data_IF_433040873811
#
_entry.id   IF_433040873811
#
_cell.length_a   1.000
_cell.length_b   1.000
_cell.length_c   1.000
_cell.angle_alpha   90.00
_cell.angle_beta   90.00
_cell.angle_gamma   90.00
#
_symmetry.space_group_name_H-M   'P 1'
#
loop_
_entity.id
_entity.type
_entity.pdbx_description
1 polymer ?
#
# COMPACT_ATOMS: atom_id res chain seq x y z
N UNK A 1 17.54 -27.02 11.03
CA UNK A 1 16.53 -26.60 11.00
C UNK A 1 16.40 -25.35 10.25
N UNK A 2 15.20 -25.20 9.25
CA UNK A 2 15.23 -25.26 7.85
C UNK A 2 13.89 -23.67 8.24
N UNK A 3 15.56 -22.26 8.54
CA UNK A 3 14.88 -20.66 8.72
C UNK A 3 13.56 -20.40 7.20
N UNK A 4 13.43 -21.37 6.45
CA UNK A 4 12.66 -20.31 5.06
C UNK A 4 10.93 -20.82 5.55
N UNK A 5 10.58 -21.81 6.61
CA UNK A 5 9.02 -22.04 7.26
C UNK A 5 8.77 -21.16 7.53
N UNK A 6 9.39 -20.45 8.77
CA UNK A 6 8.57 -19.87 9.75
C UNK A 6 8.14 -18.30 8.93
N UNK A 7 8.61 -17.36 8.15
CA UNK A 7 8.20 -16.45 7.02
C UNK A 7 6.48 -16.73 6.59
N UNK A 8 6.25 -18.12 6.51
CA UNK A 8 5.30 -18.04 5.14
C UNK A 8 3.96 -18.33 5.75
N UNK A 9 3.46 -18.30 7.37
CA UNK A 9 2.13 -18.02 8.15
C UNK A 9 2.34 -16.91 9.36
N UNK A 10 2.40 -16.08 9.31
CA UNK A 10 2.55 -15.07 9.82
C UNK A 10 1.36 -14.31 9.89
N UNK A 11 0.55 -14.46 10.83
CA UNK A 11 -1.49 -14.46 11.26
C UNK A 11 -1.52 -12.74 11.41
N UNK A 12 -0.32 -12.09 12.24
CA UNK A 12 -0.10 -10.73 11.85
C UNK A 12 -0.19 -10.30 10.37
N UNK A 13 1.13 -10.72 9.31
CA UNK A 13 1.33 -10.04 8.25
C UNK A 13 -0.08 -10.38 7.28
N UNK A 14 -0.61 -11.41 7.58
CA UNK A 14 -1.89 -12.04 6.56
C UNK A 14 -2.81 -11.13 6.86
N UNK A 15 -3.18 -10.43 8.63
CA UNK A 15 -4.29 -9.90 8.30
C UNK A 15 -3.40 -8.11 8.43
N UNK A 16 -2.52 -8.01 7.95
CA UNK A 16 -2.12 -6.62 7.33
C UNK A 16 -2.20 -6.42 5.65
N UNK A 17 -2.13 -7.57 5.59
CA UNK A 17 -2.12 -7.96 4.18
C UNK A 17 -3.92 -7.47 3.75
N UNK A 18 -4.82 -8.11 4.32
CA UNK A 18 -6.54 -8.03 4.59
C UNK A 18 -6.70 -6.86 4.61
N UNK A 19 -6.17 -5.90 5.47
CA UNK A 19 -6.24 -4.57 5.80
C UNK A 19 -5.40 -3.06 4.82
N UNK A 20 -4.92 -3.96 4.22
CA UNK A 20 -3.93 -3.16 2.98
C UNK A 20 -5.51 -2.97 1.86
N UNK A 21 -5.53 -4.27 1.54
CA UNK A 21 -6.52 -4.59 0.48
C UNK A 21 -7.56 -3.82 1.07
N UNK A 22 -8.32 -3.74 1.71
CA UNK A 22 -9.51 -2.88 2.88
C UNK A 22 -8.72 -1.42 2.49
N UNK A 23 -8.14 -1.21 2.91
CA UNK A 23 -7.96 0.56 3.13
C UNK A 23 -8.21 0.74 1.30
N UNK A 24 -7.46 0.10 0.22
CA UNK A 24 -7.61 0.05 -1.34
C UNK A 24 -9.17 0.47 -1.79
N UNK A 25 -9.57 -0.45 -1.32
CA UNK A 25 -11.27 -0.87 -1.86
C UNK A 25 -12.06 0.13 -1.10
N UNK A 26 -11.78 0.42 0.07
CA UNK A 26 -12.16 2.33 0.73
C UNK A 26 -12.38 3.76 -0.06
N UNK A 27 -10.87 3.48 -0.59
CA UNK A 27 -10.02 4.47 -1.71
C UNK A 27 -11.24 4.62 -2.59
N UNK A 28 -10.48 3.40 -3.48
CA UNK A 28 -11.66 3.25 -4.45
C UNK A 28 -13.37 3.84 -4.52
N UNK A 29 -14.01 3.14 -3.09
CA UNK A 29 -15.26 3.50 -3.32
C UNK A 29 -15.49 4.89 -2.92
N UNK A 30 -14.40 6.20 -2.63
CA UNK A 30 -14.25 6.99 -2.19
C UNK A 30 -14.57 7.42 -1.22
N UNK A 31 -14.46 6.51 0.00
CA UNK A 31 -14.72 6.75 1.58
C UNK A 31 -13.38 6.78 2.03
N UNK A 32 -12.11 6.86 1.47
CA UNK A 32 -10.93 7.03 2.50
C UNK A 32 -9.98 8.44 1.01
N UNK A 33 -9.41 9.70 1.82
CA UNK A 33 -9.17 10.49 0.91
C UNK A 33 -7.32 10.05 0.77
N UNK A 34 -7.11 10.35 -0.15
CA UNK A 34 -5.35 10.29 -0.63
C UNK A 34 -4.32 10.32 0.33
N UNK A 35 -4.38 11.13 1.45
CA UNK A 35 -3.64 11.43 2.91
C UNK A 35 -3.97 10.23 3.47
N UNK A 36 -5.67 9.85 4.20
CA UNK A 36 -5.15 8.72 4.43
C UNK A 36 -5.07 7.39 4.12
N UNK A 37 -5.46 7.51 3.08
CA UNK A 37 -5.09 6.00 2.28
C UNK A 37 -3.05 5.58 2.33
N UNK A 38 -2.31 6.78 1.81
CA UNK A 38 -0.94 6.82 2.26
C UNK A 38 -0.47 6.59 3.25
N UNK A 39 -1.03 7.33 4.63
CA UNK A 39 -0.24 7.24 5.96
C UNK A 39 -0.98 5.95 6.35
N UNK A 40 -2.21 5.35 5.97
CA UNK A 40 -2.31 3.77 6.45
C UNK A 40 -1.52 2.78 5.85
N UNK A 41 -1.35 2.67 4.20
CA UNK A 41 -0.22 1.97 4.46
C UNK A 41 0.39 1.53 4.22
N UNK A 42 1.59 2.92 4.66
CA UNK A 42 2.64 2.61 5.24
C UNK A 42 2.69 2.31 6.61
N UNK A 43 1.92 2.71 7.50
CA UNK A 43 1.19 2.30 8.97
C UNK A 43 0.86 1.00 9.19
N UNK A 44 0.27 0.26 8.51
CA UNK A 44 0.06 -1.50 7.96
C UNK A 44 1.40 -2.19 7.48
N UNK A 45 2.31 -1.38 6.85
CA UNK A 45 3.90 -1.96 6.30
C UNK A 45 4.41 -2.22 7.68
N UNK A 46 5.00 -1.28 8.23
CA UNK A 46 5.33 -0.59 9.73
C UNK A 46 5.46 -1.45 10.45
N UNK A 47 4.24 -2.04 11.01
CA UNK A 47 3.72 -3.31 11.44
C UNK A 47 3.55 -4.57 11.37
N UNK A 48 3.95 -4.96 9.99
CA UNK A 48 4.46 -6.28 9.69
C UNK A 48 5.66 -7.12 10.30
N UNK A 49 5.60 -7.91 10.37
CA UNK A 49 6.31 -8.81 11.44
C UNK A 49 7.65 -9.34 10.55
N UNK A 50 8.76 -9.23 10.06
CA UNK A 50 9.78 -10.00 9.59
C UNK A 50 9.42 -10.00 7.96
N UNK A 51 8.73 -9.17 7.01
CA UNK A 51 8.69 -9.35 5.94
C UNK A 51 9.45 -9.73 4.83
N UNK A 52 9.53 -10.57 4.10
CA UNK A 52 10.69 -10.61 3.10
C UNK A 52 11.12 -9.00 2.53
N UNK A 53 12.70 -9.41 2.10
CA UNK A 53 13.74 -8.13 1.52
C UNK A 53 12.21 -7.91 0.13
N UNK A 54 12.42 -8.12 -0.58
CA UNK A 54 11.96 -8.38 -1.97
C UNK A 54 10.18 -8.18 -1.90
N UNK A 55 9.90 -8.69 -1.25
CA UNK A 55 8.07 -8.23 -0.84
C UNK A 55 8.12 -6.67 -0.29
N UNK A 56 9.34 -6.18 0.88
CA UNK A 56 8.72 -4.59 0.96
C UNK A 56 9.80 -3.75 0.18
N UNK A 57 10.50 -4.15 -0.73
CA UNK A 57 11.08 -3.79 -1.61
C UNK A 57 10.16 -3.36 -2.91
N UNK A 58 9.05 -4.22 -3.41
CA UNK A 58 8.11 -4.53 -4.01
C UNK A 58 7.12 -3.50 -3.81
N UNK A 59 6.72 -3.47 -2.21
CA UNK A 59 5.59 -2.80 -1.60
C UNK A 59 6.15 -1.28 -1.70
N UNK A 60 7.24 -0.59 -1.51
CA UNK A 60 8.05 0.60 -1.20
C UNK A 60 7.97 1.34 -2.94
N UNK A 61 8.21 0.39 -3.54
CA UNK A 61 7.88 1.06 -5.37
C UNK A 61 6.49 1.29 -5.44
N UNK A 62 5.62 0.51 -5.19
CA UNK A 62 4.07 0.72 -5.66
C UNK A 62 3.75 1.73 -4.55
N UNK A 63 4.11 1.79 -3.52
CA UNK A 63 3.63 2.88 -2.09
C UNK A 63 4.64 3.92 -2.42
N UNK A 64 5.37 4.23 -3.10
CA UNK A 64 6.42 5.40 -3.57
C UNK A 64 5.62 6.20 -4.25
N UNK A 65 4.82 5.61 -5.07
CA UNK A 65 4.01 6.31 -6.25
C UNK A 65 2.43 7.00 -5.95
N UNK A 66 2.27 6.12 -4.88
CA UNK A 66 1.07 6.68 -4.11
C UNK A 66 1.53 7.69 -2.94
N UNK A 67 2.86 7.97 -2.65
CA UNK A 67 3.09 8.67 -1.43
C UNK A 67 3.46 10.28 -2.40
N UNK A 68 3.85 10.06 -3.36
CA UNK A 68 4.54 10.48 -4.51
C UNK A 68 3.41 11.96 -4.73
N UNK A 69 1.90 11.28 -5.65
CA UNK A 69 0.79 12.01 -5.43
C UNK A 69 0.22 12.01 -4.30
N UNK A 70 0.18 11.83 -3.33
CA UNK A 70 -0.28 12.64 -1.85
C UNK A 70 0.44 13.79 -1.35
N UNK A 71 1.86 13.73 -1.86
CA UNK A 71 2.74 14.97 -1.28
C UNK A 71 2.41 16.12 -2.66
N UNK A 72 2.12 15.90 -3.88
CA UNK A 72 1.85 16.94 -4.90
C UNK A 72 0.31 17.18 -4.78
N UNK A 73 -0.52 16.63 -4.04
CA UNK A 73 -2.07 17.20 -4.06
C UNK A 73 -1.79 17.97 -2.45
N UNK A 74 -1.43 17.57 -1.55
CA UNK A 74 -0.76 18.62 -0.50
C UNK A 74 -0.50 19.84 -0.41
N UNK A 75 1.22 19.45 -1.32
CA UNK A 75 2.06 20.74 -1.60
C UNK A 75 0.63 22.26 -2.77
N UNK A 76 -0.34 21.41 -3.37
CA UNK A 76 -1.38 21.99 -4.05
C UNK A 76 -2.78 22.29 -3.29
N UNK A 77 -2.84 22.16 -1.84
CA UNK A 77 -3.94 22.14 -0.65
C UNK A 77 -5.02 21.39 -0.53
N UNK A 78 -4.71 20.12 -1.64
CA UNK A 78 -5.54 19.19 -1.86
C UNK A 78 -5.14 18.33 -1.29
N UNK A 79 -6.42 17.09 -1.06
CA UNK A 79 -6.82 15.60 -0.56
C UNK A 79 -7.17 14.61 -1.72
N UNK A 80 -6.94 15.35 -2.54
CA UNK A 80 -7.28 14.69 -3.91
C UNK A 80 -6.13 14.14 -4.80
N UNK A 81 -5.77 13.63 -5.96
CA UNK A 81 -4.64 13.90 -6.90
C UNK A 81 -5.30 14.42 -8.07
N UNK A 82 -4.28 15.20 -7.82
CA UNK A 82 -4.05 16.23 -9.16
C UNK A 82 -4.12 15.42 -10.98
N UNK A 83 -5.09 15.99 -11.41
CA UNK A 83 -5.44 15.49 -12.95
C UNK A 83 -4.79 14.84 -13.39
N UNK A 84 -3.23 15.60 -13.92
CA UNK A 84 -2.22 14.79 -14.35
C UNK A 84 -0.93 14.00 -13.75
N UNK A 85 -1.59 13.60 -12.31
CA UNK A 85 -1.32 12.55 -11.75
C UNK A 85 -2.08 11.29 -11.88
N UNK A 86 -3.32 11.35 -11.82
CA UNK A 86 -4.48 10.32 -11.85
C UNK A 86 -4.16 9.17 -12.29
N UNK A 87 -3.71 8.72 -13.37
CA UNK A 87 -3.82 7.76 -14.54
C UNK A 87 -2.65 6.75 -13.61
N UNK A 88 -1.38 7.82 -13.22
CA UNK A 88 -0.62 6.92 -12.78
C UNK A 88 -0.38 6.44 -11.32
N UNK A 89 -1.28 7.41 -10.29
CA UNK A 89 -1.79 6.75 -9.37
C UNK A 89 -2.50 5.54 -9.25
N UNK A 90 -3.80 5.66 -10.04
CA UNK A 90 -4.69 4.37 -10.34
C UNK A 90 -4.16 3.30 -10.50
N UNK A 91 -3.05 3.33 -12.07
CA UNK A 91 -2.49 2.41 -12.11
C UNK A 91 -1.41 1.62 -11.18
N UNK A 92 -1.07 2.67 -10.27
CA UNK A 92 0.15 2.03 -8.69
C UNK A 92 -1.13 1.52 -7.79
N UNK A 93 -2.38 2.18 -7.55
CA UNK A 93 -3.21 1.35 -6.73
C UNK A 93 -3.76 0.03 -7.33
N UNK A 94 -3.67 -0.27 -8.66
CA UNK A 94 -3.85 -1.54 -9.20
C UNK A 94 -2.99 -2.22 -8.83
N UNK A 95 -1.62 -2.35 -9.22
CA UNK A 95 -0.88 -3.20 -9.22
C UNK A 95 -0.46 -3.28 -7.62
N UNK A 96 -0.51 -2.57 -6.95
CA UNK A 96 -0.40 -2.64 -4.92
C UNK A 96 -1.55 -4.00 -5.03
N UNK A 97 -2.73 -3.66 -5.38
CA UNK A 97 -3.97 -4.19 -4.91
C UNK A 97 -3.44 -5.85 -6.14
N UNK A 98 -2.87 -5.94 -6.71
CA UNK A 98 -2.41 -7.15 -7.37
C UNK A 98 -1.37 -8.24 -7.06
N UNK A 99 -0.41 -7.30 -6.39
CA UNK A 99 0.80 -7.68 -5.42
C UNK A 99 0.23 -7.98 -4.43
N UNK A 100 -0.25 -7.44 -3.12
CA UNK A 100 -1.30 -7.81 -2.19
C UNK A 100 -1.96 -9.22 -2.23
N UNK A 101 -2.49 -9.48 -3.37
CA UNK A 101 -3.25 -10.72 -3.59
C UNK A 101 -2.12 -12.06 -3.78
N UNK A 102 -1.06 -11.75 -3.92
CA UNK A 102 -0.03 -12.58 -4.06
C UNK A 102 0.68 -13.26 -2.53
N UNK A 103 0.07 -12.59 -1.97
CA UNK A 103 0.67 -12.85 -0.41
C UNK A 103 1.92 -12.40 -0.21
N UNK A 104 2.70 -13.08 0.56
CA UNK A 104 4.21 -12.74 1.40
C UNK A 104 4.97 -13.77 1.43
#
# INVERSE_FOLDING_TARGET
MNKREEHQENPINRSALSAMTHRIDLYKQHKLDLPQLASSLSSIAGGMINPPADWRNSFMQYWGVIEQANALALDSGKVEPLAEHRAILDKAIEDLQAFLEQGI
#
